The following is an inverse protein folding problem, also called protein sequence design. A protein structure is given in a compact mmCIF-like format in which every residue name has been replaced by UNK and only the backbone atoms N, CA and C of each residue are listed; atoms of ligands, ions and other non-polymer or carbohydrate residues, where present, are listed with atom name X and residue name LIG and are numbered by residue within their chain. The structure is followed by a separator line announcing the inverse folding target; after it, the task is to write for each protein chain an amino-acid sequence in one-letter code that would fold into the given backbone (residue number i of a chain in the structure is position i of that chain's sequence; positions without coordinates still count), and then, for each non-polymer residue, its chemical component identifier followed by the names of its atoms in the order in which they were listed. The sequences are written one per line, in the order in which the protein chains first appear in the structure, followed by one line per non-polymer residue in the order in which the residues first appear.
data_IF_561024491491
#
_entry.id   IF_561024491491
#
_cell.length_a   1.000
_cell.length_b   1.000
_cell.length_c   1.000
_cell.angle_alpha   90.00
_cell.angle_beta   90.00
_cell.angle_gamma   90.00
#
_symmetry.space_group_name_H-M   'P 1'
#
loop_
_entity.id
_entity.type
_entity.pdbx_description
1 polymer ?
#
# COMPACT_ATOMS: atom_id res chain seq x y z
N UNK A 1 13.73 19.83 10.41
CA UNK A 1 12.26 19.63 11.18
C UNK A 1 11.45 19.57 10.01
N UNK A 2 10.22 18.62 11.22
CA UNK A 2 9.24 18.25 10.52
C UNK A 2 8.35 19.41 10.69
N UNK A 3 7.52 19.27 9.46
CA UNK A 3 6.30 20.53 9.68
C UNK A 3 5.17 20.63 11.00
N UNK A 4 5.54 19.38 10.86
CA UNK A 4 3.91 19.03 12.58
C UNK A 4 4.68 18.05 13.39
N UNK A 5 3.97 18.81 14.71
CA UNK A 5 5.25 18.06 15.86
C UNK A 5 4.42 16.66 16.28
N UNK A 6 3.11 16.39 15.90
CA UNK A 6 2.33 15.06 16.37
C UNK A 6 1.71 14.69 14.62
N UNK A 7 1.99 13.38 14.77
CA UNK A 7 1.66 12.50 13.49
C UNK A 7 0.86 11.30 14.20
N UNK A 8 -0.21 11.24 13.86
CA UNK A 8 -1.64 10.69 14.27
C UNK A 8 -1.06 9.15 12.83
N UNK A 9 -1.09 8.26 13.04
CA UNK A 9 -0.73 6.66 12.36
C UNK A 9 -1.59 5.60 12.51
N UNK A 10 -2.89 5.56 11.60
CA UNK A 10 -3.38 3.90 10.89
C UNK A 10 -2.57 3.33 10.45
N UNK A 11 -2.59 2.01 10.99
CA UNK A 11 -1.94 0.94 10.06
C UNK A 11 -0.33 1.10 10.39
N UNK A 12 0.27 1.63 11.32
CA UNK A 12 1.39 1.31 12.17
C UNK A 12 2.15 -0.14 11.63
N UNK A 13 1.30 -0.88 11.96
CA UNK A 13 2.22 -2.49 12.17
C UNK A 13 2.25 -2.74 10.77
N UNK A 14 1.46 -2.50 9.41
CA UNK A 14 1.75 -2.97 8.13
C UNK A 14 3.01 -2.60 7.79
N UNK A 15 3.36 -2.89 6.61
CA UNK A 15 4.62 -3.00 5.98
C UNK A 15 4.83 -1.20 5.32
N UNK A 16 4.15 -0.80 5.12
CA UNK A 16 4.34 0.65 5.28
C UNK A 16 4.30 1.62 6.60
N UNK A 17 3.22 1.11 6.84
CA UNK A 17 3.17 2.09 8.21
C UNK A 17 4.33 2.16 8.84
N UNK A 18 5.31 0.79 9.14
CA UNK A 18 6.20 0.90 10.09
C UNK A 18 7.56 1.62 9.73
N UNK A 19 7.49 1.28 8.09
CA UNK A 19 8.74 2.24 7.76
C UNK A 19 8.21 4.04 7.92
N UNK A 20 7.32 4.45 7.64
CA UNK A 20 6.79 5.67 8.34
C UNK A 20 7.16 5.68 9.11
N UNK A 21 6.63 5.01 10.18
CA UNK A 21 6.79 5.33 11.93
C UNK A 21 8.04 5.23 12.21
N UNK A 22 9.32 4.17 11.40
CA UNK A 22 10.77 4.81 11.99
C UNK A 22 11.50 5.50 11.46
N UNK A 23 10.78 6.15 9.91
CA UNK A 23 10.97 7.64 9.74
C UNK A 23 10.86 8.42 10.40
N UNK A 24 9.58 8.84 10.71
CA UNK A 24 9.13 9.77 11.77
C UNK A 24 9.96 9.61 13.01
N UNK A 25 10.04 8.86 13.84
CA UNK A 25 10.88 8.53 14.85
C UNK A 25 11.96 9.33 14.82
N UNK A 26 13.09 9.14 13.91
CA UNK A 26 14.40 9.17 13.26
C UNK A 26 14.40 10.04 13.25
N UNK A 27 13.56 11.45 12.85
CA UNK A 27 13.52 13.09 12.51
C UNK A 27 13.04 13.29 13.77
N UNK A 28 12.55 12.93 15.25
CA UNK A 28 12.24 13.08 16.47
C UNK A 28 10.51 13.73 16.16
N UNK A 29 9.75 13.23 16.04
CA UNK A 29 8.68 13.92 15.32
C UNK A 29 7.91 12.52 16.65
N UNK A 30 6.78 13.26 17.59
CA UNK A 30 5.84 12.33 18.51
C UNK A 30 5.20 11.80 17.01
N UNK A 31 4.91 10.61 17.18
CA UNK A 31 3.89 9.46 16.77
C UNK A 31 2.93 8.98 17.55
N UNK A 32 1.69 8.37 17.48
CA UNK A 32 0.74 7.91 18.00
C UNK A 32 -0.12 7.19 16.77
N UNK A 33 0.21 5.68 17.30
CA UNK A 33 -0.59 4.84 16.25
C UNK A 33 -1.77 3.99 17.17
N UNK A 34 -2.96 4.26 15.81
CA UNK A 34 -3.98 3.16 16.20
C UNK A 34 -4.16 1.72 15.88
N UNK A 35 -3.86 0.94 16.75
CA UNK A 35 -3.39 -0.35 16.61
C UNK A 35 -4.75 -1.51 17.17
N UNK A 36 -4.89 -2.60 16.32
CA UNK A 36 -5.78 -3.61 16.70
C UNK A 36 -5.45 -4.15 18.43
N UNK A 37 -5.80 -4.32 18.96
CA UNK A 37 -5.49 -5.09 19.77
C UNK A 37 -5.04 -6.41 20.34
N UNK A 38 -5.46 -7.24 19.44
CA UNK A 38 -4.98 -8.90 18.57
C UNK A 38 -3.89 -8.77 17.59
N UNK A 39 -3.77 -7.61 16.91
CA UNK A 39 -2.58 -7.67 16.23
C UNK A 39 -1.39 -8.24 16.24
N UNK A 40 -0.70 -8.84 16.13
CA UNK A 40 0.23 -10.17 15.94
C UNK A 40 1.84 -9.66 15.58
N UNK A 41 1.78 -8.13 14.71
CA UNK A 41 2.36 -7.63 14.90
C UNK A 41 2.95 -5.99 15.43
N UNK A 42 2.00 -6.12 16.73
CA UNK A 42 1.90 -4.64 17.52
C UNK A 42 3.46 -4.57 18.43
N UNK A 43 4.18 -5.67 18.59
CA UNK A 43 5.57 -5.79 19.01
C UNK A 43 6.47 -5.57 18.33
N UNK A 44 6.28 -5.40 17.00
CA UNK A 44 7.66 -4.96 16.37
C UNK A 44 6.94 -3.08 15.92
N UNK A 45 6.42 -2.14 16.90
CA UNK A 45 6.27 -0.75 16.83
C UNK A 45 8.01 -0.34 17.67
N UNK A 46 8.47 0.65 17.25
CA UNK A 46 9.59 1.09 18.02
C UNK A 46 8.74 1.62 19.44
N UNK A 47 9.71 1.48 20.30
CA UNK A 47 8.98 2.06 21.71
C UNK A 47 9.01 3.54 21.64
N UNK A 48 9.29 4.33 20.96
CA UNK A 48 9.13 5.71 21.03
C UNK A 48 7.79 6.06 20.64
N UNK A 49 6.85 5.03 19.93
CA UNK A 49 5.51 4.94 19.57
C UNK A 49 4.54 4.87 20.33
N UNK A 50 3.64 5.92 20.77
CA UNK A 50 2.41 5.64 21.55
C UNK A 50 1.21 5.02 21.05
N UNK A 51 1.18 3.81 21.91
CA UNK A 51 0.21 3.19 20.74
C UNK A 51 -1.54 3.08 21.26
N UNK A 52 -2.20 3.31 20.51
CA UNK A 52 -3.47 3.69 20.87
C UNK A 52 -4.40 2.43 20.33
N UNK A 53 -4.72 1.44 21.69
CA UNK A 53 -5.72 0.31 20.69
C UNK A 53 -7.29 0.69 20.54
N UNK A 54 -7.79 -0.04 19.24
CA UNK A 54 -8.43 0.65 18.41
C UNK A 54 -8.91 0.02 16.96
N UNK A 55 -10.26 0.25 16.59
CA UNK A 55 -10.26 -0.55 15.03
C UNK A 55 -10.93 0.33 14.56
N UNK A 56 -10.29 1.20 13.41
CA UNK A 56 -11.24 2.38 12.14
C UNK A 56 -12.38 2.23 12.06
N UNK A 57 -12.65 1.09 11.96
CA UNK A 57 -14.18 0.63 12.43
C UNK A 57 -15.11 1.02 12.96
N UNK A 58 -14.61 1.04 14.36
CA UNK A 58 -14.97 1.60 15.99
C UNK A 58 -15.29 2.49 15.55
N UNK A 59 -15.90 3.74 16.24
CA UNK A 59 -16.16 5.25 16.49
C UNK A 59 -15.64 5.26 18.02
N UNK A 60 -16.44 4.51 18.87
CA UNK A 60 -16.18 4.64 20.28
C UNK A 60 -14.10 4.28 20.45
N UNK A 61 -13.49 3.41 19.66
CA UNK A 61 -12.23 3.42 19.81
C UNK A 61 -11.82 4.37 18.98
N UNK A 62 -12.01 4.88 18.14
CA UNK A 62 -11.62 5.99 17.28
C UNK A 62 -11.28 7.28 18.50
N UNK A 63 -12.65 7.84 19.53
CA UNK A 63 -12.41 8.98 20.47
C UNK A 63 -10.82 8.91 21.07
N UNK A 64 -10.41 7.66 21.57
CA UNK A 64 -9.07 7.69 22.17
C UNK A 64 -8.21 8.10 21.64
N UNK A 65 -8.03 7.99 20.62
CA UNK A 65 -7.27 7.92 19.15
C UNK A 65 -6.88 9.50 18.99
N UNK A 66 -8.04 9.98 18.74
CA UNK A 66 -8.20 11.43 18.59
C UNK A 66 -8.63 12.29 20.20
N UNK A 67 -8.29 11.78 20.90
CA UNK A 67 -8.47 12.47 22.49
C UNK A 67 -6.36 12.72 22.58
N UNK A 68 -5.71 11.86 21.82
CA UNK A 68 -4.33 12.42 21.88
C UNK A 68 -3.46 13.78 21.27
N UNK A 69 -4.95 14.51 20.83
CA UNK A 69 -4.41 16.02 19.76
C UNK A 69 -4.26 16.61 20.44
N UNK A 70 -2.98 17.31 20.80
CA UNK A 70 -3.34 18.65 21.58
C UNK A 70 -3.50 19.91 20.77
N UNK A 71 -2.12 19.77 19.80
CA UNK A 71 -2.57 20.78 19.15
C UNK A 71 -2.79 20.39 17.14
N UNK A 72 -4.26 20.53 17.11
CA UNK A 72 -4.78 20.12 15.63
C UNK A 72 -4.10 20.77 14.45
N UNK A 73 -3.79 22.11 14.92
CA UNK A 73 -3.15 23.20 13.98
C UNK A 73 -1.35 22.55 13.35
N UNK A 74 -1.22 21.82 14.41
CA UNK A 74 0.47 20.81 14.04
C UNK A 74 0.08 19.54 14.23
N UNK A 75 -0.82 18.95 13.84
CA UNK A 75 -1.17 17.35 13.92
C UNK A 75 -1.41 16.75 12.34
N UNK A 76 -0.50 16.28 11.46
CA UNK A 76 -1.07 15.62 10.46
C UNK A 76 -1.34 13.98 10.75
N UNK A 77 -2.37 13.64 10.43
CA UNK A 77 -2.73 12.01 10.32
C UNK A 77 -2.77 11.48 9.37
N UNK A 78 -1.71 10.22 9.00
CA UNK A 78 -1.36 9.54 8.00
C UNK A 78 -1.84 7.92 8.15
N UNK A 79 -2.82 7.95 7.18
CA UNK A 79 -4.07 6.84 7.28
C UNK A 79 -3.44 5.98 5.97
N UNK A 80 -2.93 4.81 6.73
CA UNK A 80 -2.51 3.49 5.81
C UNK A 80 -3.04 2.44 6.24
N UNK A 81 -4.37 2.27 6.92
CA UNK A 81 -4.74 1.12 7.39
C UNK A 81 -5.76 1.13 6.40
N UNK A 82 -5.89 -0.53 6.16
CA UNK A 82 -6.59 -1.21 4.70
C UNK A 82 -6.28 -2.30 4.53
N UNK A 83 -7.15 -3.46 3.82
CA UNK A 83 -7.23 -4.76 3.87
C UNK A 83 -6.54 -4.55 2.51
N UNK A 84 -5.83 -5.59 1.98
CA UNK A 84 -5.25 -5.83 0.88
C UNK A 84 -5.95 -7.57 0.11
N UNK A 85 -6.43 -7.74 -0.61
CA UNK A 85 -6.73 -8.91 -0.93
C UNK A 85 -6.95 -8.58 -2.58
N UNK A 86 -6.13 -9.86 -3.07
CA UNK A 86 -6.32 -10.54 -3.95
C UNK A 86 -7.09 -11.55 -4.64
N UNK A 87 -8.31 -12.10 -3.31
CA UNK A 87 -8.84 -13.38 -3.97
C UNK A 87 -10.40 -12.84 -4.44
N UNK A 88 -11.09 -13.92 -5.55
CA UNK A 88 -11.87 -13.73 -6.13
C UNK A 88 -13.20 -13.45 -5.07
N UNK A 89 -13.20 -13.58 -4.10
CA UNK A 89 -14.03 -13.73 -2.89
C UNK A 89 -13.45 -12.95 -1.61
N UNK A 90 -13.17 -11.49 -1.73
CA UNK A 90 -12.73 -11.23 -0.21
C UNK A 90 -13.41 -11.44 0.80
N UNK A 91 -12.86 -11.30 2.04
CA UNK A 91 -13.39 -11.11 3.49
C UNK A 91 -14.37 -10.30 3.43
N UNK A 92 -16.07 -9.92 3.98
CA UNK A 92 -16.81 -9.22 4.45
C UNK A 92 -15.72 -7.48 5.27
N UNK A 93 -14.66 -8.10 5.74
CA UNK A 93 -14.16 -6.92 6.34
C UNK A 93 -13.82 -6.05 5.75
N UNK A 94 -12.99 -6.86 4.00
CA UNK A 94 -12.30 -5.46 3.29
C UNK A 94 -12.92 -4.47 2.89
N UNK A 95 -14.27 -4.65 3.05
CA UNK A 95 -15.15 -3.43 2.47
C UNK A 95 -15.08 -2.14 4.14
N UNK A 96 -15.67 -2.89 5.18
CA UNK A 96 -15.54 -2.06 6.05
C UNK A 96 -14.76 -1.62 6.80
N UNK A 97 -13.63 -2.51 6.46
CA UNK A 97 -11.88 -1.85 6.52
C UNK A 97 -12.15 -0.16 5.86
N UNK A 98 -11.81 -0.56 4.17
CA UNK A 98 -11.25 0.35 3.31
C UNK A 98 -12.26 1.57 3.27
N UNK A 99 -13.56 1.32 3.29
CA UNK A 99 -14.55 2.49 3.09
C UNK A 99 -15.00 2.73 4.12
N UNK A 100 -16.06 1.83 5.22
CA UNK A 100 -16.67 2.44 6.41
C UNK A 100 -15.03 2.96 7.69
N UNK A 101 -13.72 2.67 8.01
CA UNK A 101 -13.13 2.91 8.36
C UNK A 101 -12.56 4.25 7.72
N UNK A 102 -12.33 4.41 6.46
CA UNK A 102 -11.33 5.73 6.08
C UNK A 102 -12.45 6.55 6.63
N UNK A 103 -14.09 6.82 5.73
CA UNK A 103 -15.02 7.57 6.16
C UNK A 103 -15.05 8.07 7.78
N UNK A 104 -14.91 7.02 8.84
CA UNK A 104 -14.61 7.54 10.25
C UNK A 104 -13.46 8.25 10.10
N UNK A 105 -12.55 8.15 9.70
CA UNK A 105 -11.10 8.61 10.15
C UNK A 105 -11.67 10.29 9.64
N UNK A 106 -12.14 10.41 8.19
CA UNK A 106 -12.38 11.59 7.35
C UNK A 106 -13.18 12.43 8.39
N UNK A 107 -14.56 12.05 9.01
CA UNK A 107 -15.46 12.11 9.93
C UNK A 107 -14.74 13.04 11.05
N UNK A 108 -13.97 12.14 11.97
CA UNK A 108 -12.82 12.62 13.15
C UNK A 108 -12.27 13.76 12.78
N UNK A 109 -11.34 13.57 11.32
CA UNK A 109 -10.30 15.15 10.77
C UNK A 109 -10.91 15.68 10.57
N UNK A 110 -12.29 15.96 10.14
CA UNK A 110 -12.96 17.18 9.79
C UNK A 110 -13.25 17.75 11.28
N UNK A 111 -13.68 17.01 12.52
CA UNK A 111 -14.42 17.31 13.36
C UNK A 111 -13.27 18.05 14.62
N UNK A 112 -12.38 17.00 14.54
CA UNK A 112 -10.78 17.75 15.11
C UNK A 112 -10.54 19.30 14.46
N UNK A 113 -10.46 19.39 13.40
CA UNK A 113 -9.80 20.70 12.35
C UNK A 113 -8.06 20.28 12.26
N UNK A 114 -7.75 19.23 12.11
CA UNK A 114 -6.07 18.67 11.78
C UNK A 114 -6.28 19.46 10.67
N UNK A 115 -4.57 19.61 10.78
CA UNK A 115 -3.86 20.80 10.23
C UNK A 115 -3.64 19.97 8.28
N UNK A 116 -3.22 18.14 8.92
CA UNK A 116 -3.26 17.62 7.81
C UNK A 116 -4.20 16.27 7.57
N UNK A 117 -4.64 16.07 6.41
CA UNK A 117 -4.89 14.16 6.27
C UNK A 117 -4.12 13.91 4.79
N UNK A 118 -3.25 12.51 5.00
CA UNK A 118 -2.95 12.04 3.74
C UNK A 118 -3.71 10.81 4.04
N UNK A 119 -4.13 10.50 2.97
CA UNK A 119 -4.61 8.79 2.61
C UNK A 119 -3.50 8.20 1.71
N UNK A 120 -3.14 7.23 2.01
CA UNK A 120 -2.87 5.78 1.21
C UNK A 120 -4.06 4.93 0.28
N UNK A 121 -4.02 5.45 -0.41
CA UNK A 121 -5.24 4.77 -1.57
C UNK A 121 -3.95 3.19 -2.53
N UNK A 122 -4.37 3.47 -3.74
CA UNK A 122 -3.59 2.22 -4.41
C UNK A 122 -3.87 2.90 -6.17
N UNK A 123 -2.79 2.83 -6.80
CA UNK A 123 -2.92 3.33 -7.94
C UNK A 123 -4.34 2.20 -8.79
N UNK A 124 -4.63 1.36 -8.26
CA UNK A 124 -5.76 0.36 -8.50
C UNK A 124 -7.07 1.52 -8.67
N UNK A 125 -7.15 1.87 -7.60
CA UNK A 125 -8.28 3.24 -7.88
C UNK A 125 -8.82 3.67 -8.90
N UNK A 126 -7.94 3.72 -9.92
CA UNK A 126 -7.65 4.72 -10.71
C UNK A 126 -8.35 4.08 -12.14
N UNK A 127 -9.11 4.13 -12.92
CA UNK A 127 -9.27 4.08 -14.13
C UNK A 127 -8.41 3.49 -14.98
N UNK A 128 -8.61 2.18 -15.31
CA UNK A 128 -7.31 1.09 -15.95
C UNK A 128 -7.43 2.10 -18.02
N UNK A 129 -6.43 2.33 -18.13
CA UNK A 129 -6.16 2.74 -19.50
C UNK A 129 -5.56 1.94 -20.35
N UNK A 130 -5.90 2.09 -21.84
CA UNK A 130 -5.41 0.93 -22.78
C UNK A 130 -4.01 0.36 -22.70
N UNK A 131 -3.94 -0.63 -22.98
CA UNK A 131 -2.12 -1.24 -22.76
C UNK A 131 -0.73 -0.30 -23.68
N UNK A 132 -0.33 0.21 -22.98
CA UNK A 132 1.18 0.81 -23.43
C UNK A 132 0.40 2.39 -23.04
N UNK A 133 -0.32 2.67 -23.04
CA UNK A 133 -0.49 3.86 -22.53
C UNK A 133 -0.39 4.29 -21.02
N UNK A 134 0.43 5.86 -21.04
CA UNK A 134 1.02 5.85 -19.28
C UNK A 134 -0.26 6.42 -18.54
N UNK A 135 -0.70 5.66 -17.44
CA UNK A 135 -1.96 5.99 -16.53
C UNK A 135 -1.10 7.32 -15.91
N UNK A 136 -1.85 8.26 -16.03
CA UNK A 136 -2.04 9.67 -14.87
C UNK A 136 -3.29 9.55 -13.56
N UNK A 137 -3.54 10.69 -12.95
CA UNK A 137 -4.38 11.17 -11.84
C UNK A 137 -5.39 11.48 -12.50
N UNK A 138 -5.02 12.15 -13.81
CA UNK A 138 -6.17 12.70 -14.92
C UNK A 138 -6.97 11.57 -15.19
N UNK A 139 -6.33 10.41 -15.13
CA UNK A 139 -7.50 8.88 -15.35
C UNK A 139 -8.45 9.30 -14.40
N UNK A 140 -8.56 9.67 -13.47
CA UNK A 140 -9.59 9.67 -12.23
C UNK A 140 -10.04 8.33 -11.56
N UNK A 141 -10.76 8.39 -10.70
CA UNK A 141 -11.07 6.73 -10.17
C UNK A 141 -12.14 6.23 -10.42
N UNK A 142 -11.73 4.96 -10.56
CA UNK A 142 -12.77 4.19 -11.18
C UNK A 142 -14.23 3.74 -10.46
N UNK A 143 -14.62 3.93 -9.59
CA UNK A 143 -15.54 3.65 -8.68
C UNK A 143 -16.06 2.61 -8.90
N UNK A 144 -17.44 2.23 -9.26
CA UNK A 144 -18.15 0.99 -9.97
C UNK A 144 -17.56 -0.12 -11.12
N UNK A 145 -16.73 0.69 -11.86
CA UNK A 145 -16.28 0.17 -12.61
C UNK A 145 -14.34 -0.56 -12.37
N UNK A 146 -13.75 -0.14 -11.14
CA UNK A 146 -12.85 -0.92 -11.31
C UNK A 146 -12.49 -2.51 -10.85
N UNK A 147 -11.81 -2.82 -10.80
CA UNK A 147 -11.43 -4.36 -11.38
C UNK A 147 -11.36 -4.46 -10.04
N UNK A 148 -12.32 -5.76 -9.59
CA UNK A 148 -12.08 -6.71 -8.58
C UNK A 148 -12.36 -5.96 -7.26
N UNK A 149 -12.79 -6.51 -6.16
CA UNK A 149 -13.36 -5.99 -4.76
C UNK A 149 -12.01 -4.40 -3.91
N UNK A 150 -11.11 -5.24 -3.99
CA UNK A 150 -9.78 -4.13 -3.71
C UNK A 150 -9.62 -2.73 -4.11
N UNK A 151 -9.63 -3.16 -5.86
CA UNK A 151 -9.84 -1.77 -6.60
C UNK A 151 -11.04 -0.63 -5.95
N UNK A 152 -12.13 -1.64 -6.15
CA UNK A 152 -13.34 -0.85 -5.73
C UNK A 152 -13.62 -0.41 -4.37
N UNK A 153 -12.96 -1.05 -3.80
CA UNK A 153 -13.11 -0.51 -1.82
C UNK A 153 -12.32 0.82 -1.56
N UNK A 154 -10.87 1.06 -2.50
CA UNK A 154 -10.32 1.98 -2.37
C UNK A 154 -10.65 3.00 -3.65
N UNK A 155 -10.97 2.96 -4.31
CA UNK A 155 -11.79 3.93 -4.96
C UNK A 155 -13.11 5.01 -4.89
N UNK A 156 -14.04 3.91 -3.96
CA UNK A 156 -14.73 4.38 -3.19
C UNK A 156 -14.58 5.05 -1.74
N UNK A 157 -13.44 4.91 -0.75
CA UNK A 157 -12.95 5.30 -0.01
C UNK A 157 -12.25 7.03 -0.56
N UNK A 158 -11.45 6.65 -1.60
CA UNK A 158 -11.13 8.03 -2.16
C UNK A 158 -12.48 9.03 -2.24
N UNK A 159 -13.32 8.84 -2.52
CA UNK A 159 -14.54 9.55 -2.45
C UNK A 159 -14.57 10.30 -1.53
N UNK A 160 -14.75 10.04 -0.37
CA UNK A 160 -14.87 10.43 1.22
C UNK A 160 -13.58 11.04 1.38
N UNK A 161 -12.82 11.07 0.72
CA UNK A 161 -11.59 11.83 1.51
C UNK A 161 -11.34 13.35 0.41
N UNK A 162 -11.83 13.25 -0.78
CA UNK A 162 -12.22 14.24 -1.41
C UNK A 162 -13.48 14.84 -1.23
N UNK A 163 -14.09 14.39 -0.56
CA UNK A 163 -15.63 15.11 -0.57
C UNK A 163 -14.94 15.93 1.33
N UNK A 164 -14.49 15.22 2.13
CA UNK A 164 -13.70 15.80 3.10
C UNK A 164 -12.86 16.90 2.71
N UNK A 165 -12.13 17.07 1.99
CA UNK A 165 -11.56 18.31 1.44
C UNK A 165 -12.02 19.36 0.76
N UNK A 166 -13.30 19.26 -0.05
CA UNK A 166 -14.45 20.58 -0.53
C UNK A 166 -14.69 20.40 0.63
N UNK A 167 -15.09 20.00 1.88
CA UNK A 167 -15.49 20.67 2.94
C UNK A 167 -14.58 21.23 3.96
N UNK A 168 -13.60 21.57 3.43
CA UNK A 168 -12.37 22.26 4.29
C UNK A 168 -11.33 21.63 4.97
N UNK A 169 -10.95 20.31 4.56
CA UNK A 169 -10.18 19.34 5.85
C UNK A 169 -8.81 19.57 4.68
N UNK A 170 -7.53 20.13 5.38
CA UNK A 170 -6.73 20.01 4.44
C UNK A 170 -6.39 18.42 4.40
N UNK A 171 -6.96 18.14 2.77
CA UNK A 171 -6.51 16.70 2.71
C UNK A 171 -5.64 16.15 1.26
N UNK A 172 -5.30 15.46 1.43
CA UNK A 172 -4.19 14.92 -0.22
C UNK A 172 -4.74 13.41 -0.04
N UNK A 173 -4.33 12.64 -1.46
CA UNK A 173 -4.49 11.30 -1.45
C UNK A 173 -3.08 11.04 -2.29
N UNK A 174 -2.48 9.41 -1.50
CA UNK A 174 -1.22 9.21 -2.37
C UNK A 174 -1.78 7.95 -2.97
N UNK A 175 -1.13 7.47 -4.28
CA UNK A 175 -1.43 6.37 -4.78
C UNK A 175 -0.27 5.01 -5.27
N UNK A 176 0.49 4.89 -4.31
CA UNK A 176 1.46 3.80 -4.17
C UNK A 176 1.34 2.77 -5.20
N UNK A 177 1.92 2.41 -5.93
CA UNK A 177 2.25 1.67 -7.23
C UNK A 177 2.64 -0.21 -6.10
N UNK A 178 3.05 -1.15 -6.84
CA UNK A 178 3.42 -2.43 -5.88
C UNK A 178 4.66 -1.96 -5.25
N UNK A 179 4.52 -2.11 -3.57
CA UNK A 179 5.26 -1.93 -2.86
C UNK A 179 6.21 -3.24 -2.62
N UNK A 180 7.72 -3.04 -2.76
CA UNK A 180 8.51 -4.13 -2.51
C UNK A 180 9.72 -3.22 -1.62
N UNK A 181 10.11 -4.06 -0.86
CA UNK A 181 11.32 -3.53 0.08
C UNK A 181 11.83 -4.53 1.56
N UNK A 182 12.43 -4.06 2.28
CA UNK A 182 12.70 -5.01 3.28
C UNK A 182 11.25 -4.48 4.42
N UNK A 183 11.43 -5.51 5.16
CA UNK A 183 10.43 -5.32 6.29
C UNK A 183 9.03 -5.74 6.05
N UNK A 184 8.65 -6.45 5.12
CA UNK A 184 7.29 -7.20 4.68
C UNK A 184 7.10 -8.05 5.56
N UNK A 185 7.19 -8.13 7.04
CA UNK A 185 6.31 -9.37 7.85
C UNK A 185 4.64 -10.08 7.61
N UNK A 186 4.36 -8.96 7.08
CA UNK A 186 2.65 -8.99 6.89
C UNK A 186 2.48 -9.95 5.38
N UNK A 187 3.61 -9.70 4.49
CA UNK A 187 3.74 -11.33 3.91
C UNK A 187 2.46 -10.70 2.34
N UNK A 188 2.75 -9.85 1.76
CA UNK A 188 2.43 -8.82 0.73
C UNK A 188 2.13 -10.12 -0.34
N UNK A 189 1.48 -10.10 -1.48
CA UNK A 189 1.31 -11.06 -2.41
C UNK A 189 2.91 -11.22 -2.98
N UNK A 190 3.74 -10.01 -3.61
CA UNK A 190 4.89 -10.09 -4.12
C UNK A 190 5.99 -10.97 -3.31
N UNK A 191 6.06 -10.59 -1.98
CA UNK A 191 6.38 -11.31 -0.64
C UNK A 191 6.60 -12.68 -1.09
N UNK A 192 5.13 -12.93 -1.21
CA UNK A 192 4.90 -14.56 -0.93
C UNK A 192 5.66 -15.10 -2.03
N UNK A 193 5.78 -14.89 -3.59
CA UNK A 193 6.00 -15.24 -4.65
C UNK A 193 7.27 -15.17 -4.49
N UNK A 194 8.38 -14.34 -3.96
CA UNK A 194 9.42 -14.31 -3.76
C UNK A 194 10.23 -15.59 -2.60
N UNK A 195 9.86 -15.37 -1.29
CA UNK A 195 9.47 -16.54 -0.67
C UNK A 195 9.02 -17.90 -1.28
N UNK A 196 8.43 -18.39 -1.88
CA UNK A 196 8.13 -19.45 -2.72
C UNK A 196 9.28 -19.52 -4.17
N UNK A 197 9.80 -18.81 -4.67
CA UNK A 197 11.06 -19.01 -5.24
C UNK A 197 12.05 -18.82 -4.96
N UNK A 198 12.43 -18.08 -3.52
CA UNK A 198 13.74 -18.96 -2.66
C UNK A 198 13.54 -20.48 -1.97
N UNK A 199 12.51 -20.74 -1.93
CA UNK A 199 12.24 -21.50 -1.23
C UNK A 199 12.03 -23.18 -1.84
N UNK A 200 12.69 -23.17 -3.34
CA UNK A 200 12.29 -23.70 -4.60
C UNK A 200 10.78 -24.05 -4.86
N UNK A 201 10.21 -23.82 -4.69
CA UNK A 201 8.52 -23.96 -4.34
C UNK A 201 7.67 -23.29 -5.53
N UNK A 202 8.33 -22.51 -6.03
CA UNK A 202 7.94 -22.10 -7.45
C UNK A 202 8.49 -23.03 -8.83
N UNK A 203 7.57 -23.37 -9.40
CA UNK A 203 7.90 -24.46 -10.39
C UNK A 203 7.45 -23.97 -11.90
N UNK A 204 6.44 -22.73 -11.73
CA UNK A 204 5.97 -21.51 -12.93
C UNK A 204 5.78 -20.40 -12.20
N UNK A 205 5.75 -19.50 -13.32
CA UNK A 205 5.83 -18.69 -13.20
C UNK A 205 4.84 -17.81 -14.33
N UNK A 206 3.86 -16.46 -14.23
CA UNK A 206 3.17 -15.65 -15.10
C UNK A 206 4.20 -15.29 -16.15
N UNK A 207 3.85 -14.87 -17.25
CA UNK A 207 4.60 -13.51 -18.36
C UNK A 207 3.49 -12.11 -18.18
N UNK A 208 4.39 -11.77 -17.36
CA UNK A 208 3.59 -10.30 -17.08
C UNK A 208 4.74 -9.30 -16.35
N UNK A 209 3.69 -8.26 -16.04
CA UNK A 209 4.67 -7.39 -15.21
C UNK A 209 3.55 -6.20 -14.39
N UNK A 210 4.28 -5.31 -13.79
CA UNK A 210 3.20 -4.62 -13.15
C UNK A 210 4.75 -3.68 -12.39
N UNK A 211 4.48 -2.16 -11.55
CA UNK A 211 5.26 -0.94 -11.78
C UNK A 211 5.08 -1.65 -10.10
N UNK A 212 6.61 -1.46 -9.91
CA UNK A 212 6.93 -1.72 -8.69
C UNK A 212 7.51 -0.49 -7.81
N UNK A 213 7.54 0.43 -6.81
CA UNK A 213 8.18 1.11 -6.10
C UNK A 213 8.73 0.77 -4.92
N UNK A 214 10.01 1.01 -4.21
CA UNK A 214 10.78 0.91 -3.16
C UNK A 214 9.58 1.58 -1.82
N UNK A 215 9.17 0.54 -0.82
CA UNK A 215 8.42 1.22 0.20
C UNK A 215 9.08 2.24 1.26
N UNK A 216 10.27 2.19 0.73
CA UNK A 216 11.19 3.69 1.55
C UNK A 216 11.06 4.87 0.78
N UNK A 217 10.92 4.74 -0.51
CA UNK A 217 10.53 6.00 -1.90
C UNK A 217 9.22 6.18 -1.71
N UNK A 218 8.27 5.16 -1.40
CA UNK A 218 6.97 5.69 -0.84
C UNK A 218 6.88 6.24 0.55
N UNK A 219 7.76 5.64 1.20
CA UNK A 219 7.35 6.78 2.70
C UNK A 219 7.95 8.20 2.59
N UNK A 220 9.14 8.45 2.07
CA UNK A 220 9.72 9.90 1.66
C UNK A 220 8.38 10.62 1.34
N UNK A 221 7.75 9.70 -0.08
CA UNK A 221 6.53 10.59 -0.78
C UNK A 221 5.94 10.94 -0.10
N UNK A 222 5.53 10.20 0.38
CA UNK A 222 3.70 10.49 1.66
C UNK A 222 4.26 11.60 2.56
N UNK A 223 5.50 11.70 3.46
CA UNK A 223 6.04 12.70 4.09
C UNK A 223 6.23 13.94 3.59
N UNK A 224 6.98 14.26 2.08
CA UNK A 224 6.65 14.97 1.19
C UNK A 224 5.57 15.75 0.71
N UNK A 225 4.19 14.65 0.29
CA UNK A 225 2.54 14.94 0.35
C UNK A 225 2.48 15.54 1.58
N UNK A 226 2.49 15.47 2.77
CA UNK A 226 2.02 15.65 4.20
C UNK A 226 2.62 17.16 4.71
N UNK A 227 3.83 18.17 4.02
CA UNK A 227 3.88 19.47 4.02
C UNK A 227 3.74 19.73 2.73
N UNK A 228 3.93 19.42 1.45
CA UNK A 228 3.81 20.01 -0.32
C UNK A 228 2.54 19.69 -0.69
N UNK A 229 2.04 18.56 -0.06
CA UNK A 229 0.92 18.29 -0.79
C UNK A 229 -0.74 19.09 -1.28
N UNK A 230 -1.03 19.78 -2.22
CA UNK A 230 -2.39 20.56 -2.27
C UNK A 230 -3.73 19.70 -1.90
N UNK A 231 -4.37 20.43 -1.06
CA UNK A 231 -5.72 19.36 -0.06
C UNK A 231 -6.54 18.88 -1.74
N UNK A 232 -7.23 18.52 -1.68
CA UNK A 232 -8.75 17.60 -2.88
C UNK A 232 -7.32 16.85 -4.05
N UNK A 233 -5.90 16.69 -3.91
CA UNK A 233 -5.13 16.43 -5.35
C UNK A 233 -4.62 15.07 -4.81
N UNK A 234 -4.67 14.24 -5.54
CA UNK A 234 -4.06 13.03 -5.88
C UNK A 234 -2.61 12.90 -6.44
N UNK A 235 -1.73 12.04 -5.85
CA UNK A 235 -0.41 11.91 -6.52
C UNK A 235 0.06 10.18 -6.65
N UNK A 236 0.00 9.96 -7.76
CA UNK A 236 0.62 8.49 -8.37
C UNK A 236 2.26 8.50 -7.41
N UNK A 237 2.59 7.75 -6.77
CA UNK A 237 3.98 7.13 -5.99
C UNK A 237 4.47 5.89 -6.84
N UNK A 238 4.79 5.92 -8.17
CA UNK A 238 5.17 4.83 -8.93
C UNK A 238 6.50 4.47 -9.08
N UNK A 239 6.82 3.27 -8.89
CA UNK A 239 8.59 3.03 -9.01
C UNK A 239 8.67 2.93 -10.82
N UNK A 240 8.91 1.78 -11.43
CA UNK A 240 9.37 1.07 -12.11
C UNK A 240 8.82 -0.14 -12.99
N UNK A 241 8.05 -0.44 -14.01
CA UNK A 241 7.78 -1.16 -14.43
C UNK A 241 8.96 -2.46 -14.58
N UNK A 242 8.45 -3.55 -14.01
CA UNK A 242 9.33 -4.78 -13.99
C UNK A 242 8.09 -5.98 -14.55
N UNK A 243 9.33 -6.85 -15.42
CA UNK A 243 8.29 -8.42 -15.66
C UNK A 243 8.23 -9.13 -14.37
N UNK A 244 7.72 -9.84 -14.23
CA UNK A 244 7.88 -11.17 -12.94
C UNK A 244 9.24 -12.10 -13.36
N UNK A 245 9.59 -11.99 -14.61
CA UNK A 245 11.03 -12.39 -15.23
C UNK A 245 12.19 -11.66 -14.38
N UNK A 246 12.38 -10.70 -14.30
CA UNK A 246 12.98 -9.39 -14.36
C UNK A 246 13.30 -9.39 -12.92
N UNK A 247 12.18 -9.43 -11.79
CA UNK A 247 11.98 -9.56 -10.55
C UNK A 247 12.57 -10.76 -9.77
N UNK A 248 12.25 -11.93 -10.63
CA UNK A 248 13.16 -13.29 -9.87
C UNK A 248 14.24 -13.33 -10.42
N UNK A 249 14.88 -12.30 -11.81
CA UNK A 249 16.62 -12.49 -11.72
C UNK A 249 17.17 -11.47 -11.33
N UNK A 250 16.54 -10.57 -10.46
CA UNK A 250 16.85 -9.46 -9.21
C UNK A 250 17.23 -10.71 -8.17
N UNK A 251 15.88 -11.35 -7.65
CA UNK A 251 15.94 -11.42 -6.67
C UNK A 251 16.87 -12.88 -6.51
N UNK A 252 17.51 -13.57 -7.68
CA UNK A 252 18.71 -14.33 -7.49
C UNK A 252 20.15 -13.87 -7.43
N UNK A 253 19.97 -12.47 -7.55
CA UNK A 253 21.62 -12.08 -7.74
C UNK A 253 22.26 -12.89 -6.14
N UNK A 254 23.31 -12.86 -6.54
CA UNK A 254 24.08 -13.60 -5.38
C UNK A 254 23.70 -14.87 -4.56
N UNK A 255 23.22 -15.71 -5.59
CA UNK A 255 23.01 -17.37 -5.38
C UNK A 255 22.38 -17.94 -6.50
N UNK A 256 22.62 -19.41 -6.43
CA UNK A 256 22.35 -20.59 -6.97
C UNK A 256 20.76 -20.59 -7.64
N UNK A 257 20.14 -20.00 -6.99
CA UNK A 257 18.70 -20.02 -7.50
C UNK A 257 18.37 -20.33 -8.93
N UNK A 258 17.41 -21.23 -9.83
CA UNK A 258 17.54 -21.36 -10.98
C UNK A 258 16.45 -20.67 -11.23
N UNK A 259 16.13 -20.25 -12.05
CA UNK A 259 14.36 -19.29 -12.59
C UNK A 259 13.47 -20.48 -13.19
N UNK A 260 12.19 -20.03 -12.65
CA UNK A 260 11.33 -21.46 -13.61
C UNK A 260 11.33 -21.65 -14.64
N UNK A 261 11.45 -23.05 -14.79
CA UNK A 261 11.34 -23.28 -16.45
C UNK A 261 10.29 -22.78 -17.37
N UNK A 262 8.80 -22.53 -16.67
CA UNK A 262 7.88 -22.74 -16.96
C UNK A 262 7.17 -21.28 -16.79
N UNK A 263 7.35 -19.98 -17.93
CA UNK A 263 6.11 -18.95 -17.66
C UNK A 263 5.15 -18.82 -18.48
N UNK A 264 3.97 -19.51 -17.97
CA UNK A 264 2.85 -19.47 -18.46
C UNK A 264 2.05 -17.98 -19.31
N UNK A 265 1.32 -18.63 -20.30
CA UNK A 265 0.65 -17.14 -20.92
C UNK A 265 -0.27 -16.38 -19.94
N UNK A 266 -1.02 -15.11 -19.84
CA UNK A 266 -1.58 -14.90 -19.08
C UNK A 266 -3.16 -15.81 -18.92
N UNK A 267 -3.65 -16.10 -20.71
CA UNK A 267 -4.76 -16.98 -20.72
C UNK A 267 -4.65 -18.17 -20.01
N UNK A 268 -3.55 -18.78 -20.19
CA UNK A 268 -3.18 -20.49 -19.37
C UNK A 268 -3.44 -20.10 -18.41
N UNK A 269 -2.72 -18.91 -17.39
CA UNK A 269 -2.81 -18.81 -16.10
C UNK A 269 -3.76 -18.31 -15.19
N UNK A 270 -4.90 -17.62 -16.53
CA UNK A 270 -6.09 -17.70 -15.80
C UNK A 270 -6.90 -18.54 -15.74
N UNK A 271 -6.81 -19.93 -16.58
CA UNK A 271 -7.58 -21.10 -16.76
C UNK A 271 -7.46 -21.68 -15.50
N UNK A 272 -5.89 -21.94 -14.94
CA UNK A 272 -5.55 -22.71 -13.81
C UNK A 272 -5.55 -21.84 -12.71
N UNK A 273 -6.00 -20.31 -12.50
CA UNK A 273 -5.16 -19.50 -10.88
C UNK A 273 -6.71 -19.96 -10.27
N UNK A 274 -7.99 -20.35 -10.54
CA UNK A 274 -8.95 -20.62 -9.80
C UNK A 274 -9.21 -22.04 -8.80
N UNK A 275 -8.09 -23.14 -9.66
CA UNK A 275 -7.76 -24.66 -8.77
C UNK A 275 -6.80 -24.21 -7.75
N UNK A 276 -5.69 -23.25 -8.20
CA UNK A 276 -4.90 -23.38 -7.15
C UNK A 276 -5.28 -22.12 -6.12
N UNK A 277 -6.07 -20.96 -6.51
CA UNK A 277 -6.55 -20.32 -5.30
C UNK A 277 -7.24 -21.30 -4.34
N UNK A 278 -8.43 -22.17 -4.75
CA UNK A 278 -9.14 -23.00 -4.17
C UNK A 278 -8.25 -23.83 -3.10
N UNK A 279 -7.05 -24.23 -3.70
CA UNK A 279 -6.06 -25.51 -3.11
C UNK A 279 -5.22 -24.52 -1.94
N UNK A 280 -4.88 -23.09 -1.67
CA UNK A 280 -4.21 -22.21 -1.28
C UNK A 280 -5.51 -22.22 0.02
N UNK A 281 -6.56 -21.62 -0.51
CA UNK A 281 -7.62 -21.54 0.94
C UNK A 281 -8.08 -22.94 1.56
N UNK A 282 -8.25 -24.03 0.66
CA UNK A 282 -8.16 -24.95 1.89
C UNK A 282 -6.97 -25.65 2.70
N UNK A 283 -5.61 -25.05 2.53
CA UNK A 283 -4.80 -24.89 3.50
C UNK A 283 -4.56 -23.77 4.28
N UNK A 284 -5.81 -22.74 4.38
CA UNK A 284 -5.84 -22.07 5.34
C UNK A 284 -4.88 -21.17 4.95
N UNK A 285 -3.91 -21.06 3.69
CA UNK A 285 -3.68 -19.64 3.25
C UNK A 285 -3.91 -18.87 2.42
N UNK A 286 -3.35 -17.65 2.56
CA UNK A 286 -3.49 -16.23 1.76
C UNK A 286 -3.22 -16.66 0.37
N UNK A 287 -3.81 -16.73 -0.76
CA UNK A 287 -3.54 -17.09 -2.27
C UNK A 287 -3.26 -15.83 -2.84
N UNK A 288 -1.99 -15.71 -3.63
CA UNK A 288 -0.91 -15.43 -4.14
C UNK A 288 -1.23 -15.24 -5.70
N UNK A 289 -1.58 -16.40 -6.08
CA UNK A 289 -2.10 -16.89 -7.50
C UNK A 289 -3.31 -17.05 -7.85
N UNK A 290 -4.44 -16.03 -8.25
CA UNK A 290 -5.28 -15.75 -8.46
C UNK A 290 -5.84 -15.35 -9.68
N UNK A 291 -6.91 -15.73 -10.05
CA UNK A 291 -7.73 -14.96 -11.60
C UNK A 291 -7.15 -13.29 -11.50
N UNK A 292 -7.61 -12.48 -10.27
CA UNK A 292 -7.20 -10.79 -10.53
C UNK A 292 -5.96 -10.67 -10.05
N UNK A 293 -5.05 -11.52 -9.86
CA UNK A 293 -3.43 -11.41 -9.67
C UNK A 293 -3.12 -11.37 -10.81
N UNK A 294 -3.29 -12.76 -11.97
CA UNK A 294 -2.76 -13.07 -13.16
C UNK A 294 -3.43 -11.80 -13.96
N UNK A 295 -4.45 -11.27 -13.80
CA UNK A 295 -4.92 -10.31 -14.50
C UNK A 295 -4.16 -8.96 -14.36
N UNK A 296 -3.94 -8.54 -13.31
CA UNK A 296 -3.23 -7.31 -12.66
C UNK A 296 -1.36 -7.19 -13.44
N UNK A 297 -1.01 -8.53 -13.54
CA UNK A 297 0.09 -8.87 -14.35
C UNK A 297 -0.02 -8.36 -15.94
N UNK A 298 -1.61 -8.73 -16.49
CA UNK A 298 -1.31 -8.66 -17.83
C UNK A 298 -1.74 -7.31 -18.30
N UNK A 299 -2.55 -6.40 -17.29
CA UNK A 299 -3.24 -5.36 -17.11
C UNK A 299 -2.01 -4.09 -17.99
N UNK A 300 -2.68 -2.98 -18.21
CA UNK A 300 -1.54 -1.51 -18.22
C UNK A 300 -0.93 -1.44 -16.81
N UNK A 301 0.77 -1.83 -16.90
CA UNK A 301 1.40 -1.33 -15.53
C UNK A 301 2.26 0.07 -16.15
N UNK A 302 2.18 0.95 -17.02
CA UNK A 302 2.65 1.94 -17.14
C UNK A 302 1.92 3.31 -15.89
N UNK A 303 2.86 3.80 -14.98
CA UNK A 303 2.10 4.80 -14.84
C UNK A 303 3.20 5.85 -14.70
N UNK A 304 2.85 7.11 -14.20
CA UNK A 304 3.91 8.48 -14.40
C UNK A 304 3.58 8.79 -12.62
N UNK A 305 4.28 9.27 -12.26
CA UNK A 305 4.52 10.14 -10.74
C UNK A 305 4.90 11.48 -10.92
N UNK A 306 5.01 12.22 -12.45
CA UNK A 306 5.32 13.14 -12.62
C UNK A 306 4.80 14.36 -11.77
N UNK A 307 3.48 14.24 -11.53
CA UNK A 307 2.94 15.18 -10.79
C UNK A 307 3.75 15.33 -9.39
N UNK A 308 3.74 14.31 -8.33
CA UNK A 308 4.30 14.06 -7.67
C UNK A 308 5.62 14.90 -7.73
N UNK A 309 6.44 14.20 -8.52
CA UNK A 309 7.89 14.91 -8.50
C UNK A 309 7.66 16.44 -9.18
N UNK A 310 6.99 16.88 -9.43
CA UNK A 310 6.83 18.70 -9.80
C UNK A 310 6.21 19.30 -8.47
N UNK A 311 5.30 18.53 -8.08
CA UNK A 311 4.85 19.17 -6.59
C UNK A 311 5.43 19.16 -5.52
N UNK A 312 6.48 18.32 -5.49
CA UNK A 312 7.03 17.99 -3.67
C UNK A 312 8.38 17.00 -4.12
N UNK A 313 8.99 16.74 -5.68
CA UNK A 313 10.44 16.30 -5.42
C UNK A 313 10.45 14.77 -5.25
N UNK A 314 9.19 14.50 -5.18
CA UNK A 314 8.94 12.67 -5.53
C UNK A 314 10.08 12.45 -6.34
N UNK A 315 10.87 11.31 -6.13
CA UNK A 315 12.20 10.29 -6.49
C UNK A 315 11.68 8.65 -6.43
N UNK A 316 11.67 8.15 -7.16
CA UNK A 316 12.13 6.52 -7.15
C UNK A 316 13.61 6.21 -7.40
N UNK A 317 14.20 6.54 -5.93
CA UNK A 317 15.29 6.28 -5.84
C UNK A 317 16.10 4.72 -6.21
N UNK A 318 14.92 3.61 -6.14
CA UNK A 318 16.09 2.80 -6.79
C UNK A 318 16.01 2.52 -8.05
N UNK A 319 17.29 2.39 -8.72
CA UNK A 319 17.71 2.71 -10.05
C UNK A 319 17.52 0.94 -10.90
N UNK A 320 16.73 1.15 -12.31
CA UNK A 320 16.80 -0.25 -13.13
C UNK A 320 18.19 -0.84 -12.93
N UNK A 321 18.44 -2.12 -12.18
CA UNK A 321 19.76 -3.18 -12.57
C UNK A 321 20.80 -2.72 -11.26
N UNK A 322 20.27 -2.25 -10.13
CA UNK A 322 20.63 -2.52 -9.07
C UNK A 322 20.19 -3.50 -8.33
N UNK A 323 20.60 -4.71 -7.43
CA UNK A 323 20.06 -5.39 -6.54
C UNK A 323 18.67 -4.38 -5.58
N UNK A 324 17.42 -4.72 -5.55
CA UNK A 324 16.91 -4.00 -4.34
C UNK A 324 17.74 -5.39 -3.33
N UNK A 325 18.31 -4.45 -2.28
CA UNK A 325 19.01 -5.43 -1.48
C UNK A 325 18.21 -5.82 -0.17
N UNK A 326 17.80 -7.03 -0.18
CA UNK A 326 16.83 -8.02 0.46
C UNK A 326 17.29 -8.42 1.46
N UNK A 327 18.54 -7.81 2.21
CA UNK A 327 18.82 -8.08 3.41
C UNK A 327 17.88 -8.12 5.25
N UNK A 328 17.09 -7.63 4.74
CA UNK A 328 15.97 -7.98 5.30
C UNK A 328 14.96 -8.69 5.59
N UNK A 329 15.01 -9.58 4.06
CA UNK A 329 14.32 -11.47 4.44
C UNK A 329 15.08 -12.19 5.34
N UNK A 330 16.52 -12.20 5.40
CA UNK A 330 17.23 -13.03 6.45
C UNK A 330 16.68 -13.94 7.01
N UNK A 331 15.71 -12.96 8.10
CA UNK A 331 14.97 -13.31 9.32
C UNK A 331 14.01 -13.28 9.19
N UNK A 332 13.27 -14.19 8.43
CA UNK A 332 11.96 -14.54 8.08
C UNK A 332 12.17 -16.52 8.10
N UNK A 333 13.11 -16.89 8.77
CA UNK A 333 13.32 -18.24 8.74
C UNK A 333 12.42 -18.78 10.51
#
# INVERSE_FOLDING_TARGET
MTMYDHYLITGATGFLGKTLTKRLIKSGARVTALVLADDPLRAELPAAVEPIFGDVTDKASLQAFFDTIQEPRRTCLIHCAGMISVATRPPKELYQVNIRGTKNITDFCLACHIAKLVYVCSIHALTERPRGEVITEAAGYAMRRADGPYAKSKSFAAGFVLDAARRGLPASIVLPSGMIGPGDTAGGAITRLLLAFRCHRLPAAVRGGYDFVDVRDVAEGILACAERGASGESYILSGHYATIREILTLARHDTDYRLPRIFLSPRSAERLAPLFEKMSLAKGQKPFFTPYSVKVLASNGFFSHQKAAEAFGYRAAFPRGKPVGYDGMARLQ
#
